data_IF_407069147476
#
_entry.id   IF_407069147476
#
_cell.length_a   1.000
_cell.length_b   1.000
_cell.length_c   1.000
_cell.angle_alpha   90.00
_cell.angle_beta   90.00
_cell.angle_gamma   90.00
#
_symmetry.space_group_name_H-M   'P 1'
#
loop_
_entity.id
_entity.type
_entity.pdbx_description
1 polymer ?
#
# COMPACT_ATOMS: atom_id res chain seq x y z
N UNK A 1 -6.39 37.96 2.56
CA UNK A 1 -6.08 38.22 0.69
C UNK A 1 -4.51 37.87 0.31
N UNK A 2 -4.08 38.16 0.97
CA UNK A 2 -2.14 37.62 0.97
C UNK A 2 -1.95 36.58 1.48
N UNK A 3 -2.19 35.94 2.16
CA UNK A 3 -2.38 34.23 2.75
C UNK A 3 -2.52 33.01 1.55
N UNK A 4 -3.73 33.45 0.85
CA UNK A 4 -4.64 32.46 0.17
C UNK A 4 -3.65 32.34 -1.45
N UNK A 5 -3.23 33.60 -1.88
CA UNK A 5 -2.65 34.17 -2.83
C UNK A 5 -0.85 33.54 -2.65
N UNK A 6 -0.80 33.10 -1.94
CA UNK A 6 0.97 32.44 -1.57
C UNK A 6 0.97 31.46 -1.40
N UNK A 7 -0.16 31.03 -1.04
CA UNK A 7 -0.46 29.13 -0.73
C UNK A 7 -0.57 28.65 -1.98
N UNK A 8 -1.60 29.42 -2.77
CA UNK A 8 -1.71 29.05 -4.09
C UNK A 8 -0.49 29.43 -5.48
N UNK A 9 0.03 30.56 -5.39
CA UNK A 9 1.52 30.54 -5.86
C UNK A 9 2.37 29.11 -5.13
N UNK A 10 2.47 28.84 -3.81
CA UNK A 10 3.51 27.98 -3.52
C UNK A 10 2.87 26.35 -3.81
N UNK A 11 1.56 26.52 -4.01
CA UNK A 11 0.79 25.46 -4.45
C UNK A 11 1.15 24.78 -5.96
N UNK A 12 0.97 25.85 -7.10
CA UNK A 12 1.15 25.90 -8.51
C UNK A 12 2.46 25.63 -8.57
N UNK A 13 3.41 26.25 -7.95
CA UNK A 13 5.42 25.52 -7.88
C UNK A 13 5.24 24.09 -7.51
N UNK A 14 4.35 23.57 -6.87
CA UNK A 14 4.47 22.00 -6.64
C UNK A 14 3.92 21.06 -6.91
N UNK A 15 2.46 21.28 -7.44
CA UNK A 15 1.39 20.60 -8.33
C UNK A 15 2.28 20.05 -9.40
N UNK A 16 1.71 18.95 -9.74
CA UNK A 16 1.92 18.72 -11.33
C UNK A 16 0.65 19.41 -12.09
N UNK A 17 1.16 19.85 -13.13
CA UNK A 17 0.37 20.63 -14.39
C UNK A 17 -0.98 20.55 -14.64
N UNK A 18 -1.14 18.91 -14.63
CA UNK A 18 -2.30 18.23 -15.06
C UNK A 18 -3.67 18.59 -13.86
N UNK A 19 -3.28 19.24 -12.65
CA UNK A 19 -4.06 19.72 -11.55
C UNK A 19 -4.55 20.88 -11.37
N UNK A 20 -4.07 21.62 -12.07
CA UNK A 20 -4.25 22.94 -12.13
C UNK A 20 -5.77 23.30 -13.02
N UNK A 21 -6.16 22.86 -13.57
CA UNK A 21 -7.64 22.75 -13.94
C UNK A 21 -8.57 22.27 -12.17
N UNK A 22 -8.40 21.94 -11.36
CA UNK A 22 -9.30 21.82 -10.51
C UNK A 22 -8.70 22.46 -9.10
N UNK A 23 -8.00 23.22 -9.44
CA UNK A 23 -7.70 24.14 -7.99
C UNK A 23 -8.67 24.64 -7.30
N UNK A 24 -9.21 25.71 -8.66
CA UNK A 24 -10.70 26.26 -8.60
C UNK A 24 -11.84 25.27 -7.60
N UNK A 25 -11.99 24.17 -7.71
CA UNK A 25 -12.84 23.54 -7.29
C UNK A 25 -12.09 23.64 -6.03
N UNK A 26 -11.49 23.14 -5.78
CA UNK A 26 -10.50 23.26 -4.22
C UNK A 26 -11.10 24.38 -3.12
N UNK A 27 -10.92 25.21 -4.01
CA UNK A 27 -11.07 26.48 -3.34
C UNK A 27 -12.54 26.84 -2.78
N UNK A 28 -13.50 25.89 -3.61
CA UNK A 28 -15.06 26.02 -3.42
C UNK A 28 -15.88 25.57 -2.38
N UNK A 29 -14.50 24.44 -2.25
CA UNK A 29 -15.29 23.62 -0.89
C UNK A 29 -14.49 23.69 0.15
N UNK A 30 -14.82 24.39 1.33
CA UNK A 30 -14.06 24.74 2.32
C UNK A 30 -13.44 23.76 3.44
N UNK A 31 -14.89 22.78 4.02
CA UNK A 31 -14.10 21.06 4.38
C UNK A 31 -13.06 21.03 3.87
N UNK A 32 -12.42 20.84 2.44
CA UNK A 32 -11.72 20.38 2.11
C UNK A 32 -10.34 20.57 2.83
N UNK A 33 -10.07 22.27 3.27
CA UNK A 33 -9.15 22.50 3.97
C UNK A 33 -9.03 21.99 5.28
N UNK A 34 -10.11 21.23 6.17
CA UNK A 34 -9.93 20.59 7.56
C UNK A 34 -9.48 19.51 7.21
N UNK A 35 -9.29 18.95 6.01
CA UNK A 35 -8.37 17.52 5.78
C UNK A 35 -6.77 17.81 5.87
N UNK A 36 -6.42 19.10 5.65
CA UNK A 36 -4.97 19.14 5.89
C UNK A 36 -4.49 18.98 7.56
N UNK A 37 -5.12 19.06 8.13
CA UNK A 37 -4.99 18.34 9.75
C UNK A 37 -5.26 17.65 9.55
N UNK A 38 -5.62 16.44 9.37
CA UNK A 38 -6.13 15.11 9.53
C UNK A 38 -5.22 13.86 8.80
N UNK A 39 -4.85 13.37 9.74
CA UNK A 39 -4.07 12.36 9.41
C UNK A 39 -4.39 11.02 9.41
N UNK A 40 -4.85 9.64 8.94
CA UNK A 40 -5.26 8.28 9.27
C UNK A 40 -4.71 7.79 8.28
N UNK A 41 -4.31 6.49 8.85
CA UNK A 41 -3.43 5.30 8.26
C UNK A 41 -1.97 5.56 7.94
N UNK A 42 -1.52 6.68 8.73
CA UNK A 42 -0.26 7.35 7.91
C UNK A 42 -0.08 7.83 7.05
N UNK A 43 -1.37 8.43 6.28
CA UNK A 43 -1.62 9.64 5.10
C UNK A 43 -2.19 10.82 5.93
N UNK A 44 -1.87 11.71 5.16
CA UNK A 44 -2.56 13.10 4.91
C UNK A 44 -3.88 12.78 4.15
N UNK A 45 -5.06 13.74 4.74
CA UNK A 45 -6.44 13.25 3.79
C UNK A 45 -6.62 14.39 2.82
N UNK A 46 -5.60 15.52 3.27
CA UNK A 46 -6.05 16.55 2.37
C UNK A 46 -5.33 15.96 0.77
N UNK A 47 -4.40 15.69 0.99
CA UNK A 47 -2.91 15.19 -0.29
C UNK A 47 -3.78 13.65 -0.46
N UNK A 48 -4.32 12.38 -0.05
CA UNK A 48 -5.19 11.23 -0.63
C UNK A 48 -6.27 11.84 -1.17
N UNK A 49 -7.03 12.65 -0.96
CA UNK A 49 -7.88 13.64 -1.64
C UNK A 49 -7.33 13.92 -3.26
N UNK A 50 -6.19 15.24 -3.51
CA UNK A 50 -5.20 15.16 -4.08
C UNK A 50 -4.56 14.12 -5.06
N UNK A 51 -4.32 13.63 -4.25
CA UNK A 51 -4.08 11.65 -5.12
C UNK A 51 -4.79 11.39 -6.43
N UNK A 52 -6.21 11.31 -5.61
CA UNK A 52 -7.50 10.76 -6.34
C UNK A 52 -7.39 12.03 -7.49
N UNK A 53 -7.46 13.24 -7.43
CA UNK A 53 -7.69 13.57 -8.15
C UNK A 53 -6.73 13.48 -9.65
N UNK A 54 -5.31 13.31 -8.74
CA UNK A 54 -4.18 13.37 -10.24
C UNK A 54 -4.35 11.51 -10.58
N UNK A 55 -5.04 10.77 -10.20
CA UNK A 55 -5.70 9.84 -11.10
C UNK A 55 -6.07 10.21 -11.69
N UNK A 56 -7.56 10.91 -11.64
CA UNK A 56 -8.52 11.03 -12.38
C UNK A 56 -8.21 11.69 -13.99
N UNK A 57 -7.37 12.77 -13.35
CA UNK A 57 -6.62 13.71 -14.49
C UNK A 57 -5.88 12.83 -15.47
N UNK A 58 -5.51 11.54 -14.96
CA UNK A 58 -4.34 10.69 -16.25
C UNK A 58 -5.36 10.08 -17.00
N UNK A 59 -6.54 9.77 -16.33
CA UNK A 59 -7.67 9.05 -17.82
C UNK A 59 -8.10 9.64 -18.86
N UNK A 60 -7.97 9.24 -20.24
CA UNK A 60 -8.41 9.14 -21.25
C UNK A 60 -10.00 9.78 -21.18
N UNK A 61 -10.48 10.81 -22.25
CA UNK A 61 -11.81 10.69 -21.87
C UNK A 61 -12.52 9.65 -22.81
N UNK A 62 -12.25 8.73 -23.43
CA UNK A 62 -12.58 7.15 -23.79
C UNK A 62 -13.01 6.41 -22.64
N UNK A 63 -12.32 6.54 -21.36
CA UNK A 63 -12.50 5.56 -20.60
C UNK A 63 -13.88 6.34 -19.52
N UNK A 64 -13.98 7.51 -19.43
CA UNK A 64 -15.48 8.40 -19.18
C UNK A 64 -17.00 7.94 -20.35
N UNK A 65 -16.24 7.65 -21.57
CA UNK A 65 -17.15 7.52 -22.13
C UNK A 65 -17.84 5.64 -22.18
N UNK A 66 -17.08 5.32 -21.98
CA UNK A 66 -16.88 3.23 -22.36
C UNK A 66 -18.13 3.34 -20.55
N UNK A 67 -17.29 4.06 -19.86
CA UNK A 67 -17.92 3.79 -18.52
C UNK A 67 -19.25 4.81 -18.45
N UNK A 68 -19.59 5.64 -18.82
CA UNK A 68 -20.88 6.41 -19.00
C UNK A 68 -21.14 7.42 -17.76
N UNK A 69 -19.83 7.80 -17.71
CA UNK A 69 -19.92 9.05 -16.64
C UNK A 69 -19.26 9.77 -17.56
N UNK A 70 -19.14 11.16 -16.05
CA UNK A 70 -18.19 12.31 -16.98
C UNK A 70 -17.00 12.31 -15.58
N UNK A 71 -16.03 12.85 -16.32
CA UNK A 71 -14.78 13.34 -15.29
C UNK A 71 -15.06 14.34 -14.41
N UNK A 72 -16.29 15.31 -14.75
CA UNK A 72 -16.69 16.68 -13.74
C UNK A 72 -17.29 15.68 -12.52
N UNK A 73 -18.08 14.97 -12.96
CA UNK A 73 -19.54 14.20 -11.90
C UNK A 73 -17.64 12.91 -10.86
N UNK A 74 -16.96 12.57 -11.54
CA UNK A 74 -16.21 11.78 -10.65
C UNK A 74 -14.83 12.61 -9.86
N UNK A 75 -14.43 13.61 -10.06
CA UNK A 75 -13.67 14.54 -9.55
C UNK A 75 -14.72 15.68 -8.61
N UNK A 76 -16.05 15.50 -8.35
CA UNK A 76 -16.61 15.85 -7.69
C UNK A 76 -16.82 15.15 -6.48
N UNK A 77 -17.28 13.69 -6.93
CA UNK A 77 -17.17 12.47 -5.81
C UNK A 77 -15.94 12.19 -5.47
N UNK A 78 -15.02 12.45 -5.74
CA UNK A 78 -13.53 12.22 -5.24
C UNK A 78 -13.15 13.64 -4.35
N UNK A 79 -13.62 14.85 -4.74
CA UNK A 79 -13.26 15.76 -3.27
C UNK A 79 -14.04 16.02 -1.98
N UNK A 80 -15.70 15.51 -2.53
CA UNK A 80 -16.06 14.98 -1.61
C UNK A 80 -16.82 13.62 -0.54
N UNK A 81 -15.45 12.39 -1.23
CA UNK A 81 -15.85 11.51 -0.28
C UNK A 81 -15.05 11.14 0.87
N UNK A 82 -14.24 12.04 1.06
CA UNK A 82 -13.93 11.75 2.48
C UNK A 82 -13.78 12.98 3.37
N UNK A 83 -14.34 13.91 2.71
CA UNK A 83 -14.90 15.70 3.71
C UNK A 83 -15.11 15.47 5.29
N UNK A 84 -16.31 14.22 5.27
CA UNK A 84 -16.29 14.42 6.54
C UNK A 84 -15.55 13.50 7.67
N UNK A 85 -14.15 13.21 7.31
CA UNK A 85 -13.03 12.62 8.29
C UNK A 85 -12.91 13.50 9.38
N UNK A 86 -12.91 13.64 10.25
CA UNK A 86 -12.25 14.45 11.41
C UNK A 86 -11.20 13.52 12.44
N UNK A 87 -11.22 14.43 13.69
CA UNK A 87 -10.03 14.10 14.76
C UNK A 87 -10.30 12.24 15.30
N UNK A 88 -11.49 11.77 15.09
CA UNK A 88 -11.93 10.74 15.69
C UNK A 88 -11.44 9.41 15.14
N UNK A 89 -10.95 9.52 13.66
CA UNK A 89 -9.67 8.44 13.02
C UNK A 89 -8.92 9.12 12.51
N UNK A 90 -8.51 10.07 13.55
CA UNK A 90 -6.82 10.91 12.82
C UNK A 90 -5.94 9.65 13.98
N UNK A 91 -4.69 9.05 13.23
CA UNK A 91 -4.23 8.41 14.25
C UNK A 91 -3.29 8.90 15.03
N UNK A 92 -3.61 10.33 15.46
CA UNK A 92 -2.39 10.54 16.89
C UNK A 92 -3.74 10.36 18.08
N UNK A 93 -5.19 10.58 17.92
CA UNK A 93 -6.33 10.22 18.65
C UNK A 93 -7.24 9.12 18.48
N UNK A 94 -7.16 8.09 17.43
CA UNK A 94 -7.79 7.07 17.09
C UNK A 94 -7.08 5.93 18.12
N UNK A 95 -8.56 5.32 19.20
CA UNK A 95 -7.85 3.90 19.28
C UNK A 95 -9.14 2.75 18.61
N UNK A 96 -8.46 1.86 18.69
CA UNK A 96 -8.80 0.68 17.57
C UNK A 96 -9.89 -0.16 18.39
N UNK A 97 -9.72 0.07 19.74
CA UNK A 97 -10.37 -0.84 20.47
C UNK A 97 -11.97 0.00 21.28
N UNK A 98 -12.19 1.09 20.60
CA UNK A 98 -13.36 1.70 20.66
C UNK A 98 -14.15 1.40 19.33
N UNK A 99 -13.58 1.10 18.56
CA UNK A 99 -14.26 0.47 17.15
C UNK A 99 -15.22 -0.50 17.60
N UNK A 100 -17.01 -0.13 17.36
CA UNK A 100 -18.25 -0.95 17.59
C UNK A 100 -19.00 -1.26 15.91
N UNK A 101 -19.32 -2.43 15.76
CA UNK A 101 -20.46 -2.71 15.18
C UNK A 101 -21.88 -1.85 15.73
N UNK A 102 -22.23 -1.02 14.81
CA UNK A 102 -22.99 0.22 14.50
C UNK A 102 -24.27 -0.07 13.75
N UNK A 103 -25.43 0.52 13.60
CA UNK A 103 -26.15 0.74 12.54
C UNK A 103 -26.09 1.84 11.53
N UNK A 104 -25.92 1.16 10.67
CA UNK A 104 -26.28 2.14 9.44
C UNK A 104 -26.69 3.88 9.72
N UNK A 105 -26.45 4.91 9.88
CA UNK A 105 -26.90 6.26 9.45
C UNK A 105 -28.51 6.14 8.91
N UNK A 106 -29.59 6.35 8.98
CA UNK A 106 -30.65 6.81 8.11
C UNK A 106 -30.51 7.37 6.65
N UNK A 107 -29.47 8.43 7.15
CA UNK A 107 -29.08 9.29 5.58
C UNK A 107 -28.50 8.38 4.48
N UNK A 108 -27.67 7.38 5.22
CA UNK A 108 -27.27 7.01 4.24
C UNK A 108 -28.01 5.59 4.09
N UNK A 109 -28.68 5.19 4.86
CA UNK A 109 -29.98 3.91 4.59
C UNK A 109 -30.18 3.91 3.69
N UNK A 110 -30.82 4.87 3.29
CA UNK A 110 -31.57 5.65 1.77
C UNK A 110 -31.22 4.96 0.53
N UNK A 111 -29.90 5.02 0.23
CA UNK A 111 -29.15 4.30 -0.57
C UNK A 111 -28.69 2.66 -0.92
N UNK A 112 -29.35 2.46 -2.63
CA UNK A 112 -29.67 0.82 -2.45
C UNK A 112 -28.71 0.30 -2.01
N UNK A 113 -28.88 -0.89 -1.10
CA UNK A 113 -27.77 -1.95 -0.78
C UNK A 113 -27.62 -1.51 0.57
N UNK A 114 -27.55 -0.07 1.24
CA UNK A 114 -26.40 0.53 2.32
C UNK A 114 -27.08 0.00 3.23
N UNK A 115 -28.55 -0.47 3.35
CA UNK A 115 -29.11 -1.06 4.60
C UNK A 115 -28.67 -2.44 4.85
N UNK A 116 -27.81 -3.01 4.33
CA UNK A 116 -27.25 -4.78 4.56
C UNK A 116 -25.33 -4.61 5.02
N UNK A 117 -25.12 -3.39 4.37
CA UNK A 117 -23.52 -3.36 5.34
C UNK A 117 -23.20 -2.85 6.65
N UNK A 118 -22.03 -3.54 7.07
CA UNK A 118 -21.41 -3.51 8.09
C UNK A 118 -20.62 -2.21 8.47
N UNK A 119 -21.39 -1.49 9.45
CA UNK A 119 -21.26 -0.16 9.79
C UNK A 119 -19.96 -0.04 11.23
N UNK A 120 -18.95 0.07 11.04
CA UNK A 120 -18.00 0.51 12.14
C UNK A 120 -17.41 1.87 12.27
N UNK A 121 -18.42 2.05 13.67
CA UNK A 121 -17.96 3.91 14.22
C UNK A 121 -16.82 3.42 15.04
N UNK A 122 -15.50 4.50 15.28
CA UNK A 122 -16.12 5.56 14.11
C UNK A 122 -15.91 5.67 12.64
N UNK A 123 -15.19 4.44 12.38
CA UNK A 123 -14.51 4.26 11.08
C UNK A 123 -14.92 4.76 9.53
N UNK A 124 -16.36 4.61 10.03
CA UNK A 124 -16.89 5.33 8.83
C UNK A 124 -17.98 5.96 9.07
N UNK A 125 -17.88 7.03 10.60
CA UNK A 125 -18.82 8.01 10.08
C UNK A 125 -18.55 9.28 9.55
N UNK A 126 -17.09 9.40 9.05
CA UNK A 126 -17.06 10.61 7.94
C UNK A 126 -18.04 9.94 6.76
N UNK A 127 -18.39 8.86 6.72
CA UNK A 127 -19.06 8.69 5.14
C UNK A 127 -20.07 9.47 5.08
N UNK A 128 -21.12 9.20 6.30
CA UNK A 128 -22.84 9.67 6.91
C UNK A 128 -22.44 11.41 7.03
N UNK A 129 -21.43 11.97 7.49
CA UNK A 129 -20.82 13.38 7.07
C UNK A 129 -20.88 13.82 5.88
N UNK A 130 -19.51 12.93 4.93
CA UNK A 130 -19.31 13.20 3.85
C UNK A 130 -20.36 13.69 3.12
N UNK A 131 -21.51 12.85 2.70
CA UNK A 131 -23.13 12.95 2.63
C UNK A 131 -23.77 14.17 3.07
N UNK A 132 -23.61 14.33 4.72
CA UNK A 132 -24.47 15.87 4.65
C UNK A 132 -23.98 16.90 3.83
N UNK A 133 -22.57 16.62 3.75
CA UNK A 133 -21.94 18.08 3.84
C UNK A 133 -22.57 18.01 1.90
N UNK A 134 -22.52 17.03 1.56
CA UNK A 134 -22.90 16.75 0.01
C UNK A 134 -23.68 17.33 -0.31
N UNK A 135 -24.95 17.03 0.10
CA UNK A 135 -26.12 17.77 0.24
C UNK A 135 -26.39 19.26 0.42
N UNK A 136 -25.45 19.53 1.58
CA UNK A 136 -25.76 21.02 1.66
C UNK A 136 -24.76 22.00 0.81
N UNK A 137 -24.15 21.08 -0.22
CA UNK A 137 -23.85 21.98 -1.36
C UNK A 137 -24.51 21.60 -2.54
N UNK A 138 -25.50 21.19 -2.58
CA UNK A 138 -26.75 20.76 -3.81
C UNK A 138 -25.93 20.18 -4.45
N UNK A 139 -25.21 18.92 -4.04
CA UNK A 139 -24.44 17.58 -5.09
C UNK A 139 -25.64 16.79 -5.55
N UNK A 140 -25.81 16.74 -6.98
CA UNK A 140 -26.94 16.06 -7.36
C UNK A 140 -27.07 14.42 -6.67
N UNK A 141 -27.97 14.10 -6.39
CA UNK A 141 -27.86 12.80 -5.52
C UNK A 141 -27.47 11.19 -6.68
N UNK A 142 -27.22 11.65 -7.65
CA UNK A 142 -26.20 10.26 -8.43
C UNK A 142 -24.98 10.67 -7.78
N UNK A 143 -24.27 11.54 -7.88
CA UNK A 143 -22.93 11.97 -7.03
C UNK A 143 -22.89 11.22 -5.60
N UNK A 144 -23.73 11.93 -5.09
CA UNK A 144 -23.57 11.75 -3.11
C UNK A 144 -24.01 10.21 -3.43
N UNK A 145 -24.70 9.01 -4.02
CA UNK A 145 -24.21 7.97 -4.00
C UNK A 145 -23.27 7.45 -3.88
N UNK A 146 -22.63 8.10 -5.13
CA UNK A 146 -21.12 7.00 -5.16
C UNK A 146 -20.47 7.77 -3.86
N UNK A 147 -20.78 8.75 -3.66
CA UNK A 147 -19.93 9.58 -2.04
C UNK A 147 -20.26 8.39 -0.61
N UNK A 148 -21.69 7.89 -0.73
CA UNK A 148 -22.15 7.47 0.10
C UNK A 148 -21.63 5.57 0.19
N UNK A 149 -21.47 5.16 -0.99
CA UNK A 149 -21.27 3.62 -1.12
C UNK A 149 -19.68 3.19 -0.82
N UNK A 150 -19.15 4.52 -1.50
CA UNK A 150 -17.03 4.22 -1.91
C UNK A 150 -16.57 3.09 -0.71
N UNK A 151 -16.75 2.97 0.42
CA UNK A 151 -16.33 1.98 1.29
C UNK A 151 -17.23 0.12 0.91
N UNK A 152 -18.31 0.48 0.36
CA UNK A 152 -19.24 -0.92 0.38
C UNK A 152 -20.09 -1.17 -0.93
N UNK A 153 -19.34 -0.33 -2.32
CA UNK A 153 -19.39 -0.85 -3.45
C UNK A 153 -18.97 -1.87 -3.79
N UNK A 154 -19.17 -3.17 -4.69
CA UNK A 154 -18.63 -4.28 -5.22
C UNK A 154 -18.36 -3.68 -6.83
N UNK A 155 -16.81 -3.60 -6.48
CA UNK A 155 -16.00 -3.82 -8.00
C UNK A 155 -16.32 -4.42 -8.58
N UNK A 156 -17.08 -4.25 -10.05
CA UNK A 156 -16.90 -5.52 -11.17
C UNK A 156 -16.15 -5.36 -12.12
N UNK A 157 -15.43 -6.49 -12.92
CA UNK A 157 -14.62 -6.90 -13.25
C UNK A 157 -14.27 -5.97 -14.34
N UNK A 158 -15.55 -5.79 -15.16
CA UNK A 158 -15.17 -4.65 -16.49
C UNK A 158 -15.07 -3.15 -16.13
N UNK A 159 -15.69 -2.87 -14.65
CA UNK A 159 -15.37 -1.09 -14.53
C UNK A 159 -13.58 -1.40 -14.09
N UNK A 160 -13.00 -2.37 -13.61
CA UNK A 160 -11.74 -2.81 -13.14
C UNK A 160 -11.13 -2.70 -14.22
N UNK A 161 -11.12 -3.81 -14.88
CA UNK A 161 -10.08 -3.88 -16.26
C UNK A 161 -10.21 -2.52 -17.49
N UNK A 162 -11.38 -1.45 -17.62
CA UNK A 162 -11.26 -0.57 -18.30
C UNK A 162 -10.72 0.95 -17.80
N UNK A 163 -10.50 0.95 -15.91
CA UNK A 163 -9.71 2.13 -15.07
C UNK A 163 -8.69 1.00 -15.53
N UNK A 164 -8.10 -0.40 -15.04
CA UNK A 164 -7.26 -0.66 -15.07
C UNK A 164 -6.31 -0.91 -16.01
N UNK A 165 -6.74 -0.75 -17.33
CA UNK A 165 -5.64 -0.71 -18.24
C UNK A 165 -5.01 0.67 -18.37
N UNK A 166 -6.40 1.54 -18.74
CA UNK A 166 -6.11 2.94 -18.78
C UNK A 166 -4.98 3.63 -17.31
N UNK A 167 -4.73 2.96 -16.28
CA UNK A 167 -3.83 3.35 -15.28
C UNK A 167 -2.66 2.28 -15.51
N UNK A 168 -2.77 1.26 -16.50
CA UNK A 168 -1.67 0.03 -16.77
C UNK A 168 -1.51 -0.27 -15.41
N UNK A 169 -2.35 -0.65 -14.25
CA UNK A 169 -2.37 -1.55 -13.28
C UNK A 169 -1.62 -2.94 -13.49
N UNK A 170 -1.01 -3.54 -12.49
CA UNK A 170 -0.60 -4.31 -13.07
C UNK A 170 -1.47 -5.41 -12.51
N UNK A 171 -1.53 -6.77 -12.76
CA UNK A 171 -2.72 -7.88 -12.63
C UNK A 171 -3.02 -7.91 -10.90
N UNK A 172 -1.60 -8.00 -10.30
CA UNK A 172 -1.42 -8.07 -9.07
C UNK A 172 -2.02 -6.94 -7.94
N UNK A 173 -2.18 -5.62 -9.03
CA UNK A 173 -2.78 -4.70 -7.75
C UNK A 173 -4.52 -4.76 -8.36
N UNK A 174 -4.60 -5.73 -10.08
CA UNK A 174 -6.40 -5.71 -10.03
C UNK A 174 -6.91 -6.57 -9.37
N UNK A 175 -6.04 -7.75 -9.09
CA UNK A 175 -6.40 -8.67 -7.80
C UNK A 175 -6.34 -8.47 -6.47
N UNK A 176 -5.43 -7.54 -5.83
CA UNK A 176 -5.66 -7.35 -4.52
C UNK A 176 -6.64 -6.39 -4.58
N UNK A 177 -7.50 -5.27 -5.23
CA UNK A 177 -8.50 -4.46 -5.75
C UNK A 177 -10.08 -5.75 -5.68
N UNK A 178 -9.29 -6.32 -6.66
CA UNK A 178 -10.81 -7.81 -6.65
C UNK A 178 -11.17 -8.41 -5.02
N UNK A 179 -10.00 -8.71 -4.08
CA UNK A 179 -10.08 -9.58 -2.89
C UNK A 179 -10.13 -8.90 -1.73
N UNK A 180 -9.97 -7.61 -1.71
CA UNK A 180 -9.98 -6.93 -0.61
C UNK A 180 -11.47 -7.01 0.09
N UNK A 181 -11.24 -7.11 1.28
CA UNK A 181 -12.47 -7.01 2.04
C UNK A 181 -13.83 -7.44 1.17
N UNK A 182 -14.51 -8.45 0.66
CA UNK A 182 -15.35 -8.82 0.01
C UNK A 182 -16.55 -8.92 0.63
N UNK A 183 -16.35 -9.56 1.68
CA UNK A 183 -17.86 -9.02 2.92
C UNK A 183 -18.39 -7.68 3.30
N UNK A 184 -17.42 -6.66 2.90
CA UNK A 184 -17.85 -4.88 3.18
C UNK A 184 -18.38 -4.59 1.63
N UNK A 185 -18.33 -5.23 0.52
CA UNK A 185 -18.57 -4.73 -0.83
C UNK A 185 -20.14 -5.77 -1.40
N UNK A 186 -21.16 -5.25 -0.88
CA UNK A 186 -22.21 -6.07 -0.66
C UNK A 186 -23.21 -5.08 -1.29
N UNK A 187 -22.98 -3.85 -2.01
CA UNK A 187 -23.65 -2.45 -2.00
C UNK A 187 -24.05 -3.22 -4.25
N UNK A 188 -24.30 -2.63 -4.83
CA UNK A 188 -24.75 -2.93 -6.11
C UNK A 188 -23.91 -1.97 -7.18
N UNK A 189 -24.11 -0.63 -6.87
CA UNK A 189 -23.85 0.92 -6.71
C UNK A 189 -23.59 0.69 -7.90
N UNK A 190 -23.98 2.31 -8.79
CA UNK A 190 -23.70 2.79 -9.78
C UNK A 190 -21.91 2.70 -10.22
N UNK A 191 -21.87 2.96 -12.02
CA UNK A 191 -20.22 3.12 -12.34
C UNK A 191 -19.65 3.85 -11.33
N UNK A 192 -19.70 5.36 -11.45
CA UNK A 192 -19.69 6.35 -10.67
C UNK A 192 -19.10 5.60 -9.13
N UNK A 193 -19.74 5.29 -8.34
CA UNK A 193 -19.23 4.50 -7.11
C UNK A 193 -17.88 3.79 -6.90
N UNK A 194 -18.20 2.55 -8.30
CA UNK A 194 -17.46 1.86 -8.34
C UNK A 194 -15.70 2.17 -8.45
N UNK A 195 -15.97 3.42 -9.49
CA UNK A 195 -14.38 3.92 -9.89
C UNK A 195 -13.88 4.88 -8.23
N UNK A 196 -14.65 5.49 -7.53
CA UNK A 196 -14.35 6.37 -6.63
C UNK A 196 -14.00 5.06 -5.43
N UNK A 197 -14.32 4.06 -5.38
CA UNK A 197 -13.74 2.88 -4.94
C UNK A 197 -12.75 2.42 -4.95
N UNK A 198 -12.69 2.06 -6.05
CA UNK A 198 -11.13 1.85 -7.19
C UNK A 198 -10.31 2.58 -6.95
N UNK A 199 -10.55 3.88 -7.14
CA UNK A 199 -9.67 5.30 -6.93
C UNK A 199 -8.90 5.30 -5.17
N UNK A 200 -9.96 4.98 -4.64
CA UNK A 200 -9.24 4.93 -2.80
C UNK A 200 -8.67 3.87 -2.57
N UNK A 201 -9.27 2.40 -3.23
CA UNK A 201 -8.65 1.26 -3.08
C UNK A 201 -7.15 1.56 -3.56
N UNK A 202 -6.66 1.96 -4.88
CA UNK A 202 -5.48 2.34 -5.12
C UNK A 202 -4.90 2.95 -4.72
N UNK A 203 -5.39 4.04 -3.81
CA UNK A 203 -4.67 4.96 -2.60
C UNK A 203 -4.36 4.18 -1.33
N UNK A 204 -5.31 3.57 -1.23
CA UNK A 204 -4.93 2.56 0.00
C UNK A 204 -3.99 1.30 0.01
N UNK A 205 -3.51 1.10 -2.06
CA UNK A 205 -2.48 -0.30 -2.30
C UNK A 205 -1.61 0.64 -2.29
N UNK A 206 -1.49 1.80 -2.80
CA UNK A 206 -0.05 2.87 -3.02
C UNK A 206 0.11 2.83 -1.63
N UNK A 207 -0.51 3.48 -0.31
CA UNK A 207 -0.16 3.36 0.65
C UNK A 207 0.61 2.23 1.14
N UNK A 208 -0.07 1.15 1.26
CA UNK A 208 0.60 -0.31 1.76
C UNK A 208 1.87 -0.86 0.76
N UNK A 209 1.80 0.25 -0.36
CA UNK A 209 3.27 -0.39 -1.22
C UNK A 209 4.24 0.71 -1.09
N UNK A 210 3.53 2.19 -0.48
CA UNK A 210 4.04 3.37 -0.55
C UNK A 210 4.07 4.15 1.22
N UNK A 211 4.81 3.19 2.05
CA UNK A 211 5.86 3.66 2.59
C UNK A 211 6.32 4.75 1.53
N UNK A 212 5.93 6.65 1.53
CA UNK A 212 6.07 7.19 0.54
C UNK A 212 7.64 7.11 -0.31
N UNK A 213 7.74 6.54 -1.62
CA UNK A 213 8.86 7.14 -2.57
C UNK A 213 9.14 8.62 -2.13
N UNK A 214 10.05 8.74 -0.58
CA UNK A 214 10.22 10.34 0.00
C UNK A 214 11.97 10.57 -0.71
N UNK A 215 12.20 11.04 -1.51
CA UNK A 215 13.74 11.12 -1.38
C UNK A 215 14.10 12.15 -0.02
N UNK A 216 13.18 12.01 1.02
CA UNK A 216 13.44 12.53 2.54
C UNK A 216 13.22 11.14 3.81
N UNK A 217 13.26 10.15 2.95
CA UNK A 217 13.27 9.10 4.36
C UNK A 217 14.14 8.50 4.86
N UNK A 218 14.57 8.41 5.77
CA UNK A 218 15.37 7.49 6.31
C UNK A 218 16.14 6.29 4.92
N UNK A 219 17.23 6.50 5.27
CA UNK A 219 17.95 5.49 4.15
C UNK A 219 17.51 3.95 4.15
N UNK A 220 16.93 3.08 5.11
CA UNK A 220 16.46 2.32 5.50
C UNK A 220 15.31 2.27 4.76
N UNK A 221 14.64 2.74 4.83
CA UNK A 221 13.16 2.45 4.45
C UNK A 221 12.48 2.52 2.78
N UNK A 222 14.19 3.39 2.09
CA UNK A 222 13.97 3.60 0.88
C UNK A 222 14.72 2.05 0.45
N UNK A 223 15.88 1.65 0.79
CA UNK A 223 16.14 0.38 0.86
C UNK A 223 14.99 -0.96 0.96
N UNK A 224 14.51 -1.11 1.81
CA UNK A 224 13.41 -1.54 1.97
C UNK A 224 12.31 -1.90 0.73
N UNK A 225 11.72 -0.64 0.42
CA UNK A 225 11.01 -0.75 -0.66
C UNK A 225 12.03 -0.71 -2.42
N UNK A 226 13.36 -0.41 -2.42
CA UNK A 226 13.84 -0.85 -3.26
C UNK A 226 13.97 -2.30 -3.91
N UNK A 227 14.48 -3.05 -2.76
CA UNK A 227 14.68 -4.59 -2.51
C UNK A 227 13.79 -5.02 -3.29
N UNK A 228 12.25 -4.83 -2.52
CA UNK A 228 11.01 -4.79 -2.49
C UNK A 228 10.85 -5.25 -4.14
N UNK A 229 10.55 -4.13 -4.78
CA UNK A 229 10.51 -4.07 -6.05
C UNK A 229 11.71 -4.59 -6.92
N UNK A 230 12.85 -4.63 -6.64
CA UNK A 230 14.22 -5.17 -7.60
C UNK A 230 13.74 -7.09 -7.58
N UNK A 231 13.26 -7.45 -6.50
CA UNK A 231 13.02 -8.77 -6.40
C UNK A 231 11.38 -9.09 -6.99
N UNK A 232 10.78 -8.66 -7.11
CA UNK A 232 9.63 -8.95 -7.47
C UNK A 232 9.07 -8.51 -9.25
N UNK A 233 10.44 -7.41 -9.58
CA UNK A 233 10.64 -6.82 -11.23
C UNK A 233 9.80 -5.82 -11.00
N UNK A 234 9.58 -5.28 -10.32
CA UNK A 234 8.86 -4.10 -10.27
C UNK A 234 9.85 -2.53 -10.79
N UNK A 235 10.71 -3.05 -10.69
CA UNK A 235 12.18 -2.01 -10.60
C UNK A 235 13.56 -3.10 -11.12
N UNK A 236 14.48 -2.57 -11.59
CA UNK A 236 15.33 -3.14 -12.43
C UNK A 236 16.96 -1.99 -11.73
N UNK A 237 18.28 -2.63 -11.65
CA UNK A 237 19.23 -2.10 -11.48
C UNK A 237 19.75 -0.21 -11.82
N UNK A 238 18.25 -0.15 -12.74
CA UNK A 238 18.97 1.35 -12.95
C UNK A 238 17.65 2.49 -11.91
N UNK A 239 16.87 1.66 -10.94
CA UNK A 239 16.50 2.61 -10.45
C UNK A 239 16.86 3.85 -9.81
N UNK A 240 16.45 4.90 -10.03
CA UNK A 240 16.43 6.11 -9.33
C UNK A 240 17.14 6.00 -7.73
N UNK A 241 16.11 5.43 -6.62
CA UNK A 241 16.18 5.12 -5.30
C UNK A 241 17.48 4.70 -5.23
N UNK A 242 18.54 3.36 -6.15
CA UNK A 242 19.35 3.07 -5.65
C UNK A 242 20.64 4.45 -6.09
N UNK A 243 20.32 5.43 -6.34
CA UNK A 243 21.52 6.39 -6.83
C UNK A 243 21.19 6.71 -5.48
N UNK A 244 20.04 7.40 -4.67
CA UNK A 244 19.99 7.88 -3.40
C UNK A 244 20.61 7.01 -2.12
N UNK A 245 20.80 5.77 -2.22
CA UNK A 245 21.25 4.67 -1.46
C UNK A 245 22.72 4.93 -1.74
N UNK A 246 23.28 5.81 -2.70
CA UNK A 246 24.72 5.51 -2.95
C UNK A 246 25.19 3.92 -3.33
N UNK A 247 23.95 3.32 -4.35
CA UNK A 247 24.34 1.95 -4.21
C UNK A 247 24.53 1.57 -5.79
N UNK A 248 25.07 0.85 -6.63
CA UNK A 248 25.48 0.23 -7.84
C UNK A 248 24.66 -1.11 -7.95
N UNK A 249 24.13 -1.31 -8.91
CA UNK A 249 23.80 -3.00 -8.99
C UNK A 249 24.03 -2.76 -10.84
N UNK A 250 24.23 -4.13 -11.40
CA UNK A 250 24.61 -4.98 -12.17
C UNK A 250 23.65 -6.08 -13.05
N UNK A 251 22.34 -5.77 -11.90
CA UNK A 251 21.41 -6.37 -12.29
C UNK A 251 21.04 -7.85 -12.66
N UNK A 252 22.00 -8.70 -11.97
CA UNK A 252 22.09 -10.12 -12.04
C UNK A 252 22.87 -10.72 -10.56
N UNK A 253 22.42 -9.62 -9.71
CA UNK A 253 22.89 -10.06 -8.27
C UNK A 253 22.39 -11.22 -7.97
N UNK A 254 23.07 -12.00 -7.48
CA UNK A 254 22.55 -13.19 -6.53
C UNK A 254 21.42 -12.47 -5.37
N UNK A 255 20.36 -13.68 -5.10
CA UNK A 255 19.40 -13.25 -4.15
C UNK A 255 19.47 -14.42 -3.33
N UNK A 256 19.18 -13.91 -1.87
CA UNK A 256 19.52 -15.00 -0.59
C UNK A 256 18.06 -14.81 0.00
N UNK A 257 17.39 -15.40 0.52
CA UNK A 257 15.67 -15.78 0.86
C UNK A 257 16.00 -16.19 1.77
N UNK A 258 15.77 -15.78 3.31
CA UNK A 258 15.85 -16.21 4.49
C UNK A 258 14.44 -16.07 5.16
N UNK A 259 14.11 -17.08 5.69
CA UNK A 259 12.76 -17.19 6.11
C UNK A 259 12.51 -17.88 7.65
N UNK A 260 11.97 -17.33 8.85
CA UNK A 260 12.13 -17.89 10.20
C UNK A 260 11.19 -19.09 10.03
N UNK A 261 11.63 -20.47 10.70
CA UNK A 261 11.27 -21.64 11.02
C UNK A 261 10.23 -21.18 11.73
N UNK A 262 8.59 -22.10 12.16
CA UNK A 262 7.69 -21.79 12.90
C UNK A 262 7.33 -20.56 13.37
N UNK A 263 7.42 -19.70 12.63
CA UNK A 263 7.03 -18.52 12.96
C UNK A 263 5.17 -17.79 13.21
N UNK A 264 4.74 -18.51 12.16
CA UNK A 264 3.31 -18.85 12.70
C UNK A 264 2.83 -19.61 13.81
N UNK A 265 3.67 -20.23 14.92
CA UNK A 265 3.08 -20.49 15.77
C UNK A 265 3.97 -19.17 17.08
N UNK A 266 4.83 -18.25 16.93
CA UNK A 266 4.67 -17.45 17.38
C UNK A 266 4.32 -16.05 17.12
N UNK A 267 3.60 -16.30 16.08
CA UNK A 267 2.41 -14.52 15.76
C UNK A 267 1.03 -15.34 16.38
N UNK A 268 1.10 -16.34 16.46
CA UNK A 268 -0.25 -17.05 17.27
C UNK A 268 -0.09 -15.99 18.78
N UNK A 269 1.06 -16.10 19.68
CA UNK A 269 1.20 -16.40 20.87
C UNK A 269 1.54 -14.50 21.45
N UNK A 270 1.76 -14.24 20.51
CA UNK A 270 2.29 -12.86 20.90
C UNK A 270 1.23 -11.53 20.10
N UNK A 271 1.42 -10.59 20.49
CA UNK A 271 1.01 -9.11 20.10
C UNK A 271 1.39 -8.58 18.84
N UNK A 272 1.22 -7.73 17.96
CA UNK A 272 1.39 -7.39 16.46
C UNK A 272 2.24 -6.62 16.94
N UNK A 273 2.46 -5.74 17.80
CA UNK A 273 3.47 -4.92 18.33
C UNK A 273 5.05 -5.70 18.58
N UNK A 274 4.90 -6.79 19.26
CA UNK A 274 5.68 -7.97 19.58
C UNK A 274 6.44 -8.26 18.29
N UNK A 275 4.96 -8.85 17.43
CA UNK A 275 5.43 -9.82 15.82
C UNK A 275 6.64 -8.68 14.72
N UNK A 276 5.97 -7.38 15.09
CA UNK A 276 6.77 -6.25 14.19
C UNK A 276 8.13 -5.65 14.86
N UNK A 277 8.02 -5.54 16.14
CA UNK A 277 9.21 -5.13 16.36
C UNK A 277 10.29 -6.44 16.87
N UNK A 278 10.32 -7.89 16.84
CA UNK A 278 10.77 -8.78 16.44
C UNK A 278 10.93 -8.62 14.81
N UNK A 279 10.35 -8.84 13.95
CA UNK A 279 10.77 -8.50 12.27
C UNK A 279 11.60 -7.69 12.44
N UNK A 280 11.42 -6.12 13.03
CA UNK A 280 12.13 -4.84 12.63
C UNK A 280 13.28 -5.37 13.16
N UNK A 281 13.79 -6.13 14.44
CA UNK A 281 15.08 -6.37 15.47
C UNK A 281 15.71 -7.00 14.58
N UNK A 282 15.36 -7.97 13.52
CA UNK A 282 15.91 -9.05 12.82
C UNK A 282 16.53 -8.57 11.50
N UNK A 283 15.52 -7.94 10.63
CA UNK A 283 16.02 -6.94 9.98
C UNK A 283 17.38 -6.33 10.42
N UNK A 284 16.97 -5.07 11.24
CA UNK A 284 18.10 -4.59 11.85
C UNK A 284 19.58 -4.98 11.92
N UNK A 285 19.26 -6.42 12.62
CA UNK A 285 20.84 -7.25 12.85
C UNK A 285 21.16 -8.00 11.56
N UNK A 286 20.60 -8.61 10.65
CA UNK A 286 21.08 -8.91 9.23
C UNK A 286 21.82 -7.60 8.94
N UNK A 287 21.24 -6.02 8.65
CA UNK A 287 21.45 -5.07 8.10
C UNK A 287 22.82 -4.84 8.51
N UNK A 288 23.12 -4.97 10.23
CA UNK A 288 24.18 -4.84 10.84
C UNK A 288 25.60 -5.72 10.52
N UNK A 289 24.78 -7.02 10.61
CA UNK A 289 25.97 -8.23 10.04
C UNK A 289 26.19 -8.06 8.30
N UNK A 290 25.55 -7.43 7.29
CA UNK A 290 25.89 -6.96 6.27
C UNK A 290 26.93 -5.60 6.09
N UNK A 291 26.52 -4.68 6.35
CA UNK A 291 27.62 -3.51 6.33
C UNK A 291 28.77 -3.36 7.19
N UNK A 292 28.79 -4.39 8.14
CA UNK A 292 30.40 -5.01 8.61
C UNK A 292 31.21 -5.63 7.46
N UNK A 293 30.88 -6.13 6.28
CA UNK A 293 31.54 -6.87 5.38
C UNK A 293 31.65 -5.58 4.25
N UNK A 294 31.18 -4.88 3.74
CA UNK A 294 31.22 -3.94 2.85
C UNK A 294 30.66 -2.72 2.57
N UNK A 295 31.52 -1.74 2.65
CA UNK A 295 30.62 -0.06 2.48
C UNK A 295 30.66 0.31 1.55
N UNK A 296 30.10 1.20 1.03
CA UNK A 296 30.15 2.40 -0.28
C UNK A 296 29.17 1.43 -1.25
N UNK A 297 29.35 2.04 -2.60
CA UNK A 297 28.24 1.67 -3.79
C UNK A 297 28.44 0.37 -4.17
N UNK A 298 28.94 -1.01 -3.15
CA UNK A 298 28.89 -2.27 -3.57
C UNK A 298 28.55 -3.12 -2.13
N UNK A 299 27.92 -2.31 -1.43
CA UNK A 299 27.02 -3.40 -0.26
C UNK A 299 25.85 -4.21 -0.67
N UNK A 300 25.73 -4.92 -0.16
CA UNK A 300 24.79 -6.05 0.37
C UNK A 300 23.20 -4.84 0.42
N UNK A 301 22.23 -4.95 -0.06
CA UNK A 301 20.72 -4.84 0.34
C UNK A 301 19.79 -5.67 0.97
N UNK A 302 19.39 -5.81 2.08
CA UNK A 302 18.12 -6.34 2.33
C UNK A 302 17.14 -5.48 3.27
N UNK A 303 15.48 -6.63 2.44
CA UNK A 303 14.41 -6.02 2.89
C UNK A 303 14.17 -7.14 3.63
N UNK A 304 12.70 -7.01 4.58
CA UNK A 304 11.35 -7.85 4.66
C UNK A 304 10.56 -7.45 3.59
N UNK A 305 10.63 -8.87 3.06
CA UNK A 305 9.64 -8.79 1.88
C UNK A 305 7.95 -9.53 2.35
N UNK A 306 7.90 -10.34 2.71
CA UNK A 306 6.16 -10.71 3.01
C UNK A 306 6.40 -11.55 4.42
N UNK A 307 5.34 -11.19 5.12
CA UNK A 307 5.35 -12.26 6.93
C UNK A 307 6.55 -12.56 7.57
N UNK A 308 7.17 -13.46 7.25
CA UNK A 308 8.60 -13.32 8.27
C UNK A 308 9.89 -13.83 7.06
N UNK A 309 9.51 -13.31 5.83
CA UNK A 309 10.82 -13.93 4.56
C UNK A 309 11.61 -12.40 4.53
N UNK A 310 12.47 -12.30 4.59
CA UNK A 310 13.71 -11.23 4.34
C UNK A 310 14.60 -11.79 3.14
N UNK A 311 14.55 -10.73 1.93
CA UNK A 311 15.64 -11.33 0.96
C UNK A 311 16.84 -10.06 0.95
N UNK A 312 17.96 -10.50 0.67
CA UNK A 312 19.40 -10.13 0.70
C UNK A 312 19.46 -10.36 -0.89
N UNK A 313 19.63 -8.88 -1.91
CA UNK A 313 20.83 -9.00 -2.94
C UNK A 313 22.11 -8.85 -2.32
N UNK A 314 22.33 -9.89 -3.06
CA UNK A 314 24.46 -9.69 -2.74
C UNK A 314 24.85 -9.07 -4.02
N UNK A 315 25.89 -8.71 -3.21
CA UNK A 315 27.20 -8.06 -4.46
C UNK A 315 27.99 -9.22 -4.70
N UNK A 316 28.38 -10.10 -3.79
CA UNK A 316 29.54 -11.17 -4.23
C UNK A 316 28.24 -12.42 -4.72
N UNK A 317 29.29 -12.68 -5.97
CA UNK A 317 28.85 -13.93 -7.29
C UNK A 317 30.04 -14.86 -6.93
N UNK A 318 30.06 -15.12 -5.32
CA UNK A 318 30.48 -15.94 -5.05
C UNK A 318 29.63 -16.82 -4.33
N UNK A 319 29.31 -18.12 -4.36
CA UNK A 319 28.61 -19.58 -3.80
C UNK A 319 29.10 -19.26 -2.30
N UNK A 320 30.58 -19.80 -1.93
CA UNK A 320 30.85 -20.04 -0.79
C UNK A 320 30.77 -18.35 0.13
N UNK A 321 30.87 -17.51 -0.96
CA UNK A 321 30.22 -16.35 0.20
C UNK A 321 28.93 -16.18 0.52
N UNK A 322 28.14 -16.42 -0.39
CA UNK A 322 26.32 -16.60 0.23
C UNK A 322 26.45 -17.61 1.33
N UNK A 323 26.98 -18.43 1.02
CA UNK A 323 26.72 -19.56 2.21
C UNK A 323 27.46 -19.11 3.65
N UNK A 324 28.30 -18.57 3.80
CA UNK A 324 29.29 -17.57 4.59
C UNK A 324 28.44 -16.86 5.08
N UNK A 325 27.77 -16.09 4.54
CA UNK A 325 26.83 -14.96 5.01
C UNK A 325 25.55 -15.51 5.28
N UNK A 326 25.03 -16.62 5.13
CA UNK A 326 23.84 -17.16 4.71
C UNK A 326 23.84 -17.54 6.55
N UNK A 327 25.52 -18.23 6.57
CA UNK A 327 25.50 -19.22 8.10
C UNK A 327 25.84 -17.77 9.14
N UNK A 328 26.43 -16.97 9.31
CA UNK A 328 26.24 -15.85 10.26
C UNK A 328 25.13 -15.21 10.35
N UNK A 329 24.12 -15.22 9.65
CA UNK A 329 22.75 -14.36 9.54
C UNK A 329 21.91 -15.04 10.57
N UNK A 330 21.94 -17.11 10.07
CA UNK A 330 21.34 -17.80 10.85
C UNK A 330 21.61 -18.25 12.21
N UNK A 331 23.33 -17.80 12.54
CA UNK A 331 23.95 -17.98 13.85
C UNK A 331 23.50 -17.28 14.14
N UNK A 332 23.42 -16.02 13.73
CA UNK A 332 23.06 -14.71 14.82
C UNK A 332 21.68 -14.06 15.17
N UNK A 333 20.33 -15.06 14.15
CA UNK A 333 19.51 -14.56 14.46
C UNK A 333 18.68 -15.68 15.36
N UNK A 334 19.42 -16.58 15.22
CA UNK A 334 19.04 -18.23 16.46
C UNK A 334 19.74 -17.80 17.97
N UNK A 335 20.98 -16.94 17.68
CA UNK A 335 21.63 -16.69 19.16
C UNK A 335 20.62 -15.60 19.62
N UNK A 336 19.98 -14.61 18.70
CA UNK A 336 19.27 -13.47 19.21
C UNK A 336 17.57 -13.39 19.46
N UNK A 337 17.33 -14.23 19.00
CA UNK A 337 16.03 -14.40 18.85
C UNK A 337 15.04 -15.95 19.21
N UNK A 338 15.68 -16.97 19.31
CA UNK A 338 15.67 -18.87 18.93
C UNK A 338 15.31 -19.00 17.43
N UNK A 339 14.77 -18.37 16.57
CA UNK A 339 14.25 -18.29 15.46
C UNK A 339 15.78 -19.46 14.80
N UNK A 340 15.19 -20.78 14.08
CA UNK A 340 16.30 -20.94 13.23
C UNK A 340 15.92 -20.53 11.70
N UNK A 341 16.95 -20.28 10.75
CA UNK A 341 16.32 -19.85 9.56
C UNK A 341 16.32 -20.87 8.20
N UNK A 342 15.38 -20.80 7.43
CA UNK A 342 15.49 -21.50 6.27
C UNK A 342 15.53 -20.95 5.34
N UNK A 343 16.41 -21.36 4.18
CA UNK A 343 16.89 -20.72 3.30
C UNK A 343 17.10 -20.90 1.99
N UNK A 344 17.38 -20.46 0.96
CA UNK A 344 17.52 -20.53 -0.32
C UNK A 344 18.11 -19.27 -1.23
N UNK A 345 18.93 -19.38 -1.98
CA UNK A 345 19.56 -18.60 -3.10
C UNK A 345 19.46 -19.25 -4.57
N UNK A 346 19.81 -18.01 -5.44
CA UNK A 346 19.57 -18.04 -6.89
C UNK A 346 20.97 -17.29 -7.23
N UNK A 347 21.53 -17.54 -8.37
CA UNK A 347 22.63 -17.20 -8.85
C UNK A 347 22.11 -17.38 -10.61
N UNK A 348 22.97 -16.15 -11.37
CA UNK A 348 22.68 -16.72 -12.96
C UNK A 348 22.11 -15.99 -13.92
N UNK A 349 20.75 -15.49 -13.03
CA UNK A 349 20.28 -14.78 -13.64
C UNK A 349 19.84 -13.62 -13.45
N UNK A 350 19.00 -12.91 -13.72
CA UNK A 350 18.54 -11.16 -13.04
C UNK A 350 17.66 -11.52 -11.74
N UNK A 351 17.94 -10.51 -11.24
CA UNK A 351 17.73 -10.35 -9.60
C UNK A 351 15.85 -10.84 -9.37
N UNK A 352 15.36 -10.90 -10.41
CA UNK A 352 14.12 -11.68 -10.27
C UNK A 352 13.76 -12.95 -10.65
N UNK A 353 14.58 -13.50 -11.10
CA UNK A 353 14.95 -15.14 -11.61
C UNK A 353 15.70 -15.70 -10.47
N UNK A 354 16.64 -14.80 -10.18
CA UNK A 354 17.54 -15.54 -8.75
C UNK A 354 16.56 -15.33 -7.49
N UNK A 355 15.53 -14.52 -7.01
CA UNK A 355 14.63 -14.29 -5.89
C UNK A 355 13.89 -15.64 -6.21
N UNK A 356 13.03 -16.32 -7.28
CA UNK A 356 12.77 -16.98 -7.49
C UNK A 356 12.56 -18.43 -7.05
N UNK A 357 14.24 -18.57 -7.97
CA UNK A 357 15.01 -19.78 -7.31
C UNK A 357 15.35 -20.10 -6.36
N UNK A 358 15.82 -18.61 -5.50
CA UNK A 358 15.97 -18.80 -3.84
C UNK A 358 14.76 -19.27 -3.27
N UNK A 359 13.50 -18.66 -3.48
CA UNK A 359 12.04 -19.00 -3.30
C UNK A 359 11.97 -20.68 -3.60
N UNK A 360 11.84 -21.63 -4.60
CA UNK A 360 11.94 -22.48 -4.83
C UNK A 360 12.77 -23.74 -3.95
N UNK A 361 14.09 -23.44 -4.04
CA UNK A 361 14.95 -23.56 -3.24
C UNK A 361 14.32 -24.01 -1.28
N UNK A 362 14.25 -22.18 -1.21
CA UNK A 362 13.68 -22.68 0.25
C UNK A 362 12.30 -23.01 0.28
N UNK A 363 11.67 -23.42 -0.57
CA UNK A 363 10.37 -24.49 -0.50
C UNK A 363 10.77 -25.56 -0.12
N UNK A 364 12.09 -26.32 -1.81
CA UNK A 364 12.06 -27.80 -1.41
C UNK A 364 13.23 -27.94 0.19
N UNK A 365 13.41 -26.97 0.86
CA UNK A 365 13.93 -27.10 2.34
C UNK A 365 13.28 -27.57 3.62
N UNK A 366 11.99 -27.13 2.90
CA UNK A 366 10.56 -27.49 3.75
C UNK A 366 10.39 -29.26 4.16
N UNK A 367 11.01 -29.98 4.99
CA UNK A 367 10.59 -31.29 5.38
C UNK A 367 8.63 -31.36 5.07
N UNK A 368 8.74 -32.39 4.03
CA UNK A 368 6.99 -32.37 4.07
C UNK A 368 6.64 -32.86 5.13
N UNK A 369 5.48 -32.13 5.82
CA UNK A 369 5.06 -32.46 7.33
C UNK A 369 3.91 -33.88 6.56
N UNK A 370 4.23 -34.54 5.83
CA UNK A 370 2.83 -35.51 5.14
C UNK A 370 3.46 -36.71 4.61
N UNK A 371 4.96 -37.18 5.41
CA UNK A 371 5.10 -39.04 5.12
C UNK A 371 5.72 -39.30 6.33
N UNK A 372 5.00 -38.86 7.48
CA UNK A 372 5.39 -39.34 8.95
C UNK A 372 3.86 -40.09 9.61
N UNK A 373 3.25 -40.82 8.70
CA UNK A 373 2.01 -41.34 9.34
C UNK A 373 2.11 -43.16 9.17
N UNK A 374 2.19 -43.85 10.19
CA UNK A 374 2.55 -45.19 9.88
C UNK A 374 3.25 -46.48 9.83
N UNK A 375 4.82 -45.95 10.56
CA UNK A 375 4.90 -47.38 10.73
C UNK A 375 5.07 -47.89 12.45
N UNK A 376 3.50 -48.26 12.79
CA UNK A 376 3.50 -49.24 13.96
C UNK A 376 2.62 -50.48 13.39
#
# INVERSE_FOLDING_TARGET
>A
MEGRERFLETLLGVIKPQLQPYLERFQEVEELFDLADVVSVGENQLHHVVRMVELVSTLPEGVFEVLGITRDDLVTAVIFHDLGKGKEIDDRFFDASLVTKTRVPDLVRAFPGMKWVEWKSPLHDHVSRSVEIAFNYGIPEEIVEAIAMHHHVKIRPQVLDVVGDALRLSRFVRMDIISYNPEQYTAPGSTLAQVVAMLDQLCAIERKFRARINLTQEPHQIEDEVVRDLVIGVATASDPRLQVLDVSLTGNEPVVLLNLRAFRSFVKLHTEYEIQNLKISILQLIRSLLQAERSGRERDLVALIEGDAYAVIARGNDENYLKQMIARIADAVRVRTGFEIRYGYGFGGTIPENFHQARLQAEINKKPRFLLEKSR
#
